data_IF_579346543355
#
_entry.id   IF_579346543355
#
_cell.length_a   1.000
_cell.length_b   1.000
_cell.length_c   1.000
_cell.angle_alpha   90.00
_cell.angle_beta   90.00
_cell.angle_gamma   90.00
#
_symmetry.space_group_name_H-M   'P 1'
#
loop_
_entity.id
_entity.type
_entity.pdbx_description
1 polymer ?
#
# COMPACT_ATOMS: atom_id res chain seq x y z
N UNK A 1 -1.12 35.42 6.60
CA UNK A 1 -0.08 35.77 6.04
C UNK A 1 0.23 37.30 6.17
N UNK A 2 0.49 37.62 7.58
CA UNK A 2 0.83 38.96 7.91
C UNK A 2 1.94 39.36 7.39
N UNK A 3 1.72 40.68 6.51
CA UNK A 3 2.82 41.30 5.35
C UNK A 3 3.85 41.59 6.44
N UNK A 4 5.22 41.51 6.11
CA UNK A 4 6.58 41.51 6.27
C UNK A 4 6.51 42.99 7.08
N UNK A 5 6.44 43.21 8.04
CA UNK A 5 6.18 44.92 8.18
C UNK A 5 7.77 45.12 8.85
N UNK A 6 8.62 45.06 8.02
CA UNK A 6 10.14 45.76 7.75
C UNK A 6 10.99 44.32 8.32
N UNK A 7 11.59 43.51 7.43
CA UNK A 7 12.71 42.66 7.80
C UNK A 7 13.61 43.20 8.30
N UNK A 8 14.24 42.31 9.01
CA UNK A 8 15.94 42.49 9.58
C UNK A 8 16.87 42.77 8.47
N UNK A 9 17.78 44.03 9.06
CA UNK A 9 18.48 44.43 7.76
C UNK A 9 19.83 43.13 8.34
N UNK A 10 20.80 43.04 7.60
CA UNK A 10 21.89 41.79 7.70
C UNK A 10 22.76 42.24 9.05
N UNK A 11 22.84 43.27 9.80
CA UNK A 11 23.48 43.55 10.36
C UNK A 11 22.61 43.50 12.10
N UNK A 12 21.27 43.93 11.72
CA UNK A 12 20.33 43.60 13.03
C UNK A 12 20.27 42.14 12.96
N UNK A 13 20.13 41.43 11.95
CA UNK A 13 20.13 39.55 12.11
C UNK A 13 21.48 38.79 12.48
N UNK A 14 22.15 39.87 12.41
CA UNK A 14 23.67 39.19 13.02
C UNK A 14 23.85 39.46 14.26
N UNK A 15 22.68 40.72 14.98
CA UNK A 15 22.78 41.11 16.40
C UNK A 15 21.76 40.14 17.20
N UNK A 16 20.68 40.04 16.56
CA UNK A 16 19.65 38.80 16.89
C UNK A 16 20.32 37.73 17.32
N UNK A 17 20.87 37.26 16.22
CA UNK A 17 21.90 35.69 16.14
C UNK A 17 22.60 35.41 17.81
N UNK A 18 23.52 37.09 17.61
CA UNK A 18 24.41 37.31 18.83
C UNK A 18 23.81 37.19 20.01
N UNK A 19 22.72 37.55 20.42
CA UNK A 19 22.07 37.90 21.47
C UNK A 19 21.34 36.66 22.36
N UNK A 20 20.76 35.54 21.13
CA UNK A 20 20.13 34.29 21.11
C UNK A 20 21.50 33.41 21.87
N UNK A 21 22.39 33.95 21.79
CA UNK A 21 23.37 32.56 22.24
C UNK A 21 23.55 32.00 23.71
N UNK A 22 22.70 33.32 24.14
CA UNK A 22 22.65 33.31 25.79
C UNK A 22 21.26 32.73 26.27
N UNK A 23 21.06 32.09 25.43
CA UNK A 23 19.28 31.20 25.61
C UNK A 23 18.15 31.53 25.50
N UNK A 24 17.11 31.23 25.55
CA UNK A 24 15.53 31.29 25.08
C UNK A 24 15.27 32.81 25.86
N UNK A 25 15.03 33.80 25.15
CA UNK A 25 14.37 34.96 25.88
C UNK A 25 13.48 35.06 27.07
N UNK A 26 12.21 34.16 26.25
CA UNK A 26 11.18 33.78 27.07
C UNK A 26 11.51 33.30 28.65
N UNK A 27 12.33 32.25 28.34
CA UNK A 27 12.68 31.63 29.36
C UNK A 27 13.43 32.20 30.50
N UNK A 28 14.24 32.95 30.06
CA UNK A 28 15.35 33.69 31.15
C UNK A 28 14.34 34.86 31.43
N UNK A 29 13.63 35.58 30.65
CA UNK A 29 13.20 36.54 31.45
C UNK A 29 11.65 36.12 32.22
N UNK A 30 10.89 34.70 32.20
CA UNK A 30 10.48 34.03 32.64
C UNK A 30 9.14 33.94 32.37
N UNK A 31 9.17 34.69 31.12
CA UNK A 31 8.03 35.51 30.44
C UNK A 31 7.48 34.63 29.12
N UNK A 32 5.68 34.36 28.87
CA UNK A 32 5.22 34.26 27.45
C UNK A 32 5.17 35.05 26.75
N UNK A 33 4.73 34.52 25.06
CA UNK A 33 4.46 35.22 23.86
C UNK A 33 3.42 36.29 24.32
N UNK A 34 2.09 36.19 25.47
CA UNK A 34 1.47 37.05 25.44
C UNK A 34 1.60 38.05 26.76
N UNK A 35 2.63 38.13 27.31
CA UNK A 35 3.44 39.34 28.14
C UNK A 35 3.25 40.99 27.64
N UNK A 36 2.76 41.54 27.89
CA UNK A 36 2.96 43.11 26.96
C UNK A 36 4.29 43.44 27.67
N UNK A 37 4.32 44.76 26.89
CA UNK A 37 6.01 45.47 27.25
C UNK A 37 6.48 45.56 28.79
N UNK A 38 5.14 46.24 29.43
CA UNK A 38 5.18 46.55 30.72
C UNK A 38 5.71 45.16 31.96
N UNK A 39 4.89 44.49 31.24
CA UNK A 39 4.85 43.00 31.81
C UNK A 39 6.31 42.13 31.95
N UNK A 40 7.04 41.58 31.23
CA UNK A 40 8.46 42.27 30.38
C UNK A 40 9.50 42.78 31.08
N UNK A 41 9.05 44.41 31.51
CA UNK A 41 9.94 45.38 32.16
C UNK A 41 9.92 45.09 33.36
N UNK A 42 8.79 44.71 34.05
CA UNK A 42 8.17 44.42 35.19
C UNK A 42 9.39 43.41 35.91
N UNK A 43 9.00 42.09 34.53
CA UNK A 43 10.36 41.01 35.67
C UNK A 43 11.43 41.18 35.12
N UNK A 44 11.90 41.77 34.14
CA UNK A 44 13.32 42.16 33.73
C UNK A 44 13.62 43.13 35.11
N UNK A 45 13.54 44.01 35.86
CA UNK A 45 13.57 44.78 36.85
C UNK A 45 13.52 44.02 38.17
N UNK A 46 12.73 43.15 38.17
CA UNK A 46 12.39 41.80 39.33
C UNK A 46 13.90 41.23 38.98
N UNK A 47 13.96 40.53 38.18
CA UNK A 47 15.19 39.60 37.92
C UNK A 47 17.01 40.36 38.22
N UNK A 48 16.66 41.23 37.21
CA UNK A 48 18.50 42.01 37.73
C UNK A 48 18.20 42.44 39.65
N UNK A 49 17.77 42.72 39.80
CA UNK A 49 17.40 43.31 41.47
C UNK A 49 17.98 42.07 42.44
N UNK A 50 18.11 41.03 41.88
CA UNK A 50 18.30 39.78 42.69
C UNK A 50 19.61 39.67 43.17
N UNK A 51 20.23 40.30 44.33
CA UNK A 51 21.47 40.12 44.50
C UNK A 51 22.48 38.82 44.62
N UNK A 52 21.86 37.83 44.23
CA UNK A 52 22.57 36.32 44.22
C UNK A 52 23.13 35.89 42.50
N UNK A 53 22.99 36.86 41.66
CA UNK A 53 23.02 36.42 39.97
C UNK A 53 24.55 36.71 39.58
N UNK A 54 24.71 35.90 39.14
CA UNK A 54 26.42 35.91 38.61
C UNK A 54 26.18 36.57 37.31
N UNK A 55 27.38 37.59 36.72
CA UNK A 55 27.55 38.41 35.99
C UNK A 55 27.18 37.79 34.38
N UNK A 56 27.37 36.44 34.52
CA UNK A 56 26.86 35.77 33.27
C UNK A 56 25.34 35.83 33.09
N UNK A 57 24.44 35.30 33.92
CA UNK A 57 22.91 35.52 34.10
C UNK A 57 22.30 37.11 33.72
N UNK A 58 23.28 37.96 34.26
CA UNK A 58 22.95 39.28 34.77
C UNK A 58 22.82 39.94 32.80
N UNK A 59 23.95 39.57 31.89
CA UNK A 59 24.09 39.18 30.80
C UNK A 59 23.04 38.80 29.87
N UNK A 60 22.83 37.51 30.29
CA UNK A 60 21.67 36.53 29.68
C UNK A 60 20.77 37.48 29.80
N UNK A 61 19.75 37.77 31.33
CA UNK A 61 18.71 38.49 31.12
C UNK A 61 18.98 39.82 30.53
N UNK A 62 19.76 40.63 30.82
CA UNK A 62 19.65 41.78 29.58
C UNK A 62 19.47 41.81 27.88
N UNK A 63 19.96 40.40 27.85
CA UNK A 63 20.02 40.45 26.07
C UNK A 63 18.40 39.41 25.71
N UNK A 64 18.01 39.11 27.04
CA UNK A 64 16.40 38.75 26.62
C UNK A 64 15.47 39.77 26.98
N UNK A 65 15.84 41.01 27.73
CA UNK A 65 15.26 42.34 27.63
C UNK A 65 15.29 42.88 26.11
N UNK A 66 16.76 42.98 25.46
CA UNK A 66 16.59 43.56 24.57
C UNK A 66 15.91 43.06 23.40
N UNK A 67 15.92 41.48 23.40
CA UNK A 67 15.31 41.29 22.65
C UNK A 67 13.74 41.20 22.75
N UNK A 68 13.26 41.20 23.79
CA UNK A 68 11.37 41.22 24.02
C UNK A 68 10.70 42.82 24.49
N UNK A 69 11.92 43.68 24.44
CA UNK A 69 11.63 44.91 25.36
C UNK A 69 11.70 45.74 23.62
N UNK A 70 12.24 45.05 22.67
CA UNK A 70 12.17 45.96 20.87
C UNK A 70 11.45 45.21 20.28
N UNK A 71 10.40 45.72 19.74
CA UNK A 71 9.45 45.31 19.30
C UNK A 71 9.67 44.44 17.59
N UNK A 72 10.96 45.06 17.24
CA UNK A 72 11.32 44.59 15.95
C UNK A 72 12.21 43.32 16.17
N UNK A 73 12.66 43.23 17.20
CA UNK A 73 13.59 41.76 17.56
C UNK A 73 12.41 40.49 18.15
N UNK A 74 11.73 40.98 18.98
CA UNK A 74 10.37 40.55 19.31
C UNK A 74 9.59 39.62 18.07
N UNK A 75 9.08 40.39 17.45
CA UNK A 75 8.52 40.38 16.10
C UNK A 75 9.16 39.28 15.55
N UNK A 76 10.40 39.36 15.05
CA UNK A 76 11.48 38.50 14.58
C UNK A 76 11.48 37.21 15.19
N UNK A 77 11.24 37.32 16.43
CA UNK A 77 12.00 36.04 17.48
C UNK A 77 10.54 35.48 17.62
N UNK A 78 9.69 35.70 17.52
CA UNK A 78 8.36 35.27 17.91
C UNK A 78 8.08 34.32 16.40
N UNK A 79 8.23 35.22 15.06
CA UNK A 79 8.12 34.10 13.81
C UNK A 79 9.14 33.29 14.02
N UNK A 80 10.56 33.22 14.19
CA UNK A 80 11.59 32.07 14.22
C UNK A 80 10.75 31.32 15.06
N UNK A 81 10.00 31.23 16.47
CA UNK A 81 9.77 30.36 17.11
C UNK A 81 8.18 29.33 16.49
N UNK A 82 7.66 30.35 16.07
CA UNK A 82 6.61 29.80 15.13
C UNK A 82 6.80 29.04 13.66
N UNK A 83 8.01 29.10 13.45
CA UNK A 83 8.83 28.60 12.05
C UNK A 83 8.94 27.37 12.69
N UNK A 84 9.74 27.44 13.44
CA UNK A 84 10.47 25.99 14.20
C UNK A 84 8.85 25.18 14.80
N UNK A 85 8.07 25.86 15.66
CA UNK A 85 7.02 24.67 15.68
C UNK A 85 6.13 24.22 14.99
N UNK A 86 6.20 25.34 13.50
CA UNK A 86 5.99 24.56 12.11
C UNK A 86 6.61 23.30 11.81
N UNK A 87 7.80 23.61 11.98
CA UNK A 87 9.36 22.77 11.66
C UNK A 87 9.01 21.42 12.13
N UNK A 88 8.61 21.50 13.51
CA UNK A 88 8.63 20.64 14.34
C UNK A 88 7.73 19.51 13.81
N UNK A 89 5.87 19.69 14.22
CA UNK A 89 4.70 19.37 13.98
C UNK A 89 5.35 18.53 12.35
N UNK A 90 5.55 19.72 11.56
CA UNK A 90 5.60 18.79 10.16
C UNK A 90 6.73 17.41 10.46
N UNK A 91 8.11 17.64 11.12
CA UNK A 91 9.08 16.95 11.12
C UNK A 91 8.11 15.28 12.11
N UNK A 92 6.96 15.52 13.20
CA UNK A 92 6.77 14.75 13.98
C UNK A 92 5.46 13.95 13.06
N UNK A 93 4.76 14.73 12.00
CA UNK A 93 3.63 14.27 11.36
C UNK A 93 4.48 13.00 10.08
N UNK A 94 5.72 13.98 9.84
CA UNK A 94 6.60 12.59 8.47
C UNK A 94 6.86 11.69 8.96
N UNK A 95 7.46 11.58 10.66
CA UNK A 95 8.02 10.22 11.32
C UNK A 95 6.48 9.52 12.10
N UNK A 96 5.65 10.33 11.95
CA UNK A 96 4.12 9.39 12.27
C UNK A 96 4.02 8.67 10.82
N UNK A 97 3.97 9.19 9.74
CA UNK A 97 3.71 8.54 8.56
C UNK A 97 4.58 7.59 7.95
N UNK A 98 5.94 7.78 8.38
CA UNK A 98 6.73 6.81 7.98
C UNK A 98 6.62 5.34 9.59
N UNK A 99 6.53 5.69 10.65
CA UNK A 99 5.90 4.28 11.66
C UNK A 99 4.75 3.62 10.81
N UNK A 100 4.10 4.40 10.74
CA UNK A 100 2.89 4.09 10.23
C UNK A 100 3.13 3.42 8.49
N UNK A 101 3.51 3.51 7.58
CA UNK A 101 4.74 3.13 6.49
C UNK A 101 4.92 1.99 6.52
N UNK A 102 5.91 1.59 8.13
CA UNK A 102 6.66 0.48 8.06
C UNK A 102 5.95 -0.66 9.02
N UNK A 103 4.58 -0.14 9.36
CA UNK A 103 3.76 -0.78 10.55
C UNK A 103 2.81 -1.65 9.10
N UNK A 104 2.30 -0.75 8.15
CA UNK A 104 1.47 -1.06 7.49
C UNK A 104 2.62 -2.50 6.31
N UNK A 105 3.73 -2.35 6.16
CA UNK A 105 4.51 -2.66 5.20
C UNK A 105 5.28 -4.31 6.05
N UNK A 106 5.09 -4.01 7.05
CA UNK A 106 5.44 -4.75 8.16
C UNK A 106 4.29 -6.05 7.70
N UNK A 107 3.03 -5.88 8.22
CA UNK A 107 1.98 -6.22 7.92
C UNK A 107 1.87 -7.25 6.78
N UNK A 108 2.22 -6.39 5.59
CA UNK A 108 1.81 -6.90 4.18
C UNK A 108 3.77 -7.83 3.94
N UNK A 109 3.88 -8.15 4.55
CA UNK A 109 5.42 -8.96 4.52
C UNK A 109 4.65 -9.87 5.43
N UNK A 110 4.60 -9.65 6.96
CA UNK A 110 3.60 -10.86 7.36
C UNK A 110 2.15 -11.31 6.87
N UNK A 111 1.90 -10.85 5.75
CA UNK A 111 0.58 -11.36 5.05
C UNK A 111 0.76 -12.28 3.84
N UNK A 112 2.26 -12.48 3.14
CA UNK A 112 3.09 -13.11 2.32
C UNK A 112 2.60 -14.65 2.45
N UNK A 113 3.15 -15.19 3.65
CA UNK A 113 2.95 -16.60 3.75
C UNK A 113 1.73 -17.49 3.56
N UNK A 114 0.89 -16.66 4.33
CA UNK A 114 -0.79 -16.66 4.30
C UNK A 114 -1.01 -17.01 2.78
N UNK A 115 -0.87 -15.67 2.10
CA UNK A 115 -1.23 -15.69 0.64
C UNK A 115 -0.58 -17.04 -0.30
N UNK A 116 0.73 -17.29 -0.18
CA UNK A 116 1.60 -18.41 -1.05
C UNK A 116 0.40 -19.45 -0.52
N UNK A 117 0.41 -19.52 0.80
CA UNK A 117 -0.30 -21.03 1.10
C UNK A 117 -1.67 -21.49 0.71
N UNK A 118 -2.36 -20.29 0.80
CA UNK A 118 -3.64 -20.13 0.22
C UNK A 118 -3.80 -20.41 -1.57
N UNK A 119 -3.09 -19.53 -2.23
CA UNK A 119 -2.39 -19.98 -3.62
C UNK A 119 -2.43 -21.76 -3.90
N UNK A 120 -1.35 -22.14 -3.16
CA UNK A 120 -1.48 -23.67 -3.32
C UNK A 120 -2.10 -24.52 -2.39
N UNK A 121 -3.21 -24.05 -1.68
CA UNK A 121 -3.64 -25.21 -1.17
C UNK A 121 -4.50 -24.66 -2.22
N UNK A 122 -5.66 -24.18 -2.79
CA UNK A 122 -6.48 -23.85 -4.02
C UNK A 122 -5.81 -24.30 -5.41
N UNK A 123 -4.82 -24.97 -5.53
CA UNK A 123 -4.26 -25.12 -7.07
C UNK A 123 -4.51 -26.48 -6.98
N UNK A 124 -5.12 -26.93 -8.14
CA UNK A 124 -5.75 -28.54 -8.74
C UNK A 124 -4.28 -29.63 -8.66
N UNK A 125 -3.37 -28.60 -9.53
CA UNK A 125 -2.38 -29.55 -9.37
C UNK A 125 -0.82 -29.77 -8.53
N UNK A 126 -1.00 -28.66 -7.87
CA UNK A 126 0.21 -28.64 -6.89
C UNK A 126 -0.03 -29.36 -5.68
N UNK A 127 0.08 -30.52 -5.48
CA UNK A 127 0.37 -31.86 -4.14
C UNK A 127 -0.94 -32.38 -4.78
N UNK A 128 -0.99 -33.34 -4.14
CA UNK A 128 -1.96 -34.58 -3.96
C UNK A 128 -2.25 -34.56 -2.15
N UNK A 129 -1.79 -33.59 -1.44
CA UNK A 129 -1.96 -32.72 -0.17
C UNK A 129 -3.32 -32.43 0.43
N UNK A 130 -4.32 -32.97 0.71
CA UNK A 130 -5.59 -32.92 0.72
C UNK A 130 -5.65 -31.81 2.28
N UNK A 131 -4.59 -31.63 3.33
CA UNK A 131 -4.45 -30.83 4.18
C UNK A 131 -3.45 -29.78 4.20
N UNK A 132 -3.86 -28.57 4.31
CA UNK A 132 -2.99 -27.21 4.22
C UNK A 132 -2.14 -27.11 5.62
N UNK A 133 -2.41 -28.23 6.28
CA UNK A 133 -1.37 -28.70 7.61
C UNK A 133 -0.17 -29.75 6.72
N UNK A 134 -0.56 -30.42 6.51
CA UNK A 134 0.82 -31.34 5.27
C UNK A 134 1.56 -30.65 4.52
N UNK A 135 0.70 -29.43 3.94
CA UNK A 135 1.49 -28.44 2.99
C UNK A 135 2.30 -27.63 3.61
N UNK A 136 1.95 -26.92 4.62
CA UNK A 136 2.98 -26.55 5.37
C UNK A 136 4.29 -26.85 5.61
N UNK A 137 3.72 -28.34 6.19
CA UNK A 137 5.19 -29.09 6.67
C UNK A 137 5.78 -29.41 5.44
N UNK A 138 5.37 -29.55 4.47
CA UNK A 138 6.10 -29.92 2.96
C UNK A 138 6.77 -28.91 2.75
N UNK A 139 6.29 -27.47 2.59
CA UNK A 139 6.92 -26.54 2.43
C UNK A 139 8.18 -25.85 3.36
N UNK A 140 8.28 -25.94 4.48
CA UNK A 140 8.62 -25.86 5.44
C UNK A 140 9.78 -26.91 5.49
N UNK A 141 9.95 -28.34 4.76
CA UNK A 141 10.92 -29.46 5.02
C UNK A 141 11.82 -28.74 3.76
N UNK A 142 11.15 -28.72 3.03
CA UNK A 142 11.98 -27.83 1.26
C UNK A 142 12.76 -27.17 0.84
N UNK A 143 12.08 -26.16 1.91
CA UNK A 143 13.04 -24.96 1.51
C UNK A 143 13.00 -23.63 3.15
N UNK A 144 12.50 -24.36 4.33
CA UNK A 144 12.38 -23.63 5.35
C UNK A 144 11.81 -22.60 5.20
N UNK A 145 11.83 -21.49 6.13
CA UNK A 145 10.82 -20.43 6.01
C UNK A 145 10.95 -19.68 4.84
N UNK A 146 12.40 -19.85 4.03
CA UNK A 146 12.18 -19.06 2.87
C UNK A 146 11.04 -19.01 1.32
N UNK A 147 10.55 -20.93 1.34
CA UNK A 147 9.55 -21.31 0.98
C UNK A 147 8.49 -20.55 1.13
N UNK A 148 7.81 -19.72 2.01
CA UNK A 148 6.63 -19.26 2.57
C UNK A 148 6.97 -17.49 1.90
N UNK A 149 8.32 -17.08 1.35
CA UNK A 149 8.12 -16.06 0.98
C UNK A 149 8.77 -15.83 -0.43
N UNK A 150 8.66 -17.29 -0.95
CA UNK A 150 8.85 -16.97 -2.70
C UNK A 150 8.13 -16.32 -3.65
N UNK A 151 8.42 -15.79 -4.26
CA UNK A 151 7.65 -14.47 -5.03
C UNK A 151 7.52 -13.28 -4.48
N UNK A 152 8.03 -12.94 -3.07
CA UNK A 152 8.04 -11.05 -2.49
C UNK A 152 8.51 -10.38 -3.51
N UNK A 153 10.34 -11.13 -3.72
CA UNK A 153 11.04 -9.60 -4.63
C UNK A 153 10.20 -9.13 -5.73
N UNK A 154 9.11 -9.77 -6.33
CA UNK A 154 8.41 -9.01 -7.21
C UNK A 154 6.98 -8.19 -6.59
N UNK A 155 6.86 -8.48 -5.51
CA UNK A 155 6.47 -7.39 -4.95
C UNK A 155 7.35 -5.85 -4.98
N UNK A 156 7.93 -6.08 -5.59
CA UNK A 156 8.79 -4.97 -5.91
C UNK A 156 8.32 -3.90 -7.28
N UNK A 157 7.99 -5.03 -8.18
CA UNK A 157 8.07 -4.64 -9.15
C UNK A 157 6.71 -4.28 -9.95
N UNK A 158 5.83 -3.75 -8.48
CA UNK A 158 4.68 -3.28 -8.81
C UNK A 158 5.13 -1.50 -8.77
N UNK A 159 6.08 -1.05 -8.41
CA UNK A 159 6.47 0.27 -8.59
C UNK A 159 6.59 0.47 -10.19
N UNK A 160 7.32 -0.55 -10.98
CA UNK A 160 7.28 -0.09 -12.29
C UNK A 160 6.47 -0.49 -12.96
N UNK A 161 5.16 -1.22 -12.54
CA UNK A 161 3.80 -1.66 -12.39
C UNK A 161 3.10 -0.41 -12.99
N UNK A 162 3.32 0.52 -11.79
CA UNK A 162 2.59 1.59 -11.17
C UNK A 162 3.30 2.82 -12.52
N UNK A 163 4.35 2.54 -12.35
CA UNK A 163 5.03 4.04 -13.19
C UNK A 163 4.91 3.81 -14.79
N UNK A 164 4.42 2.54 -15.16
CA UNK A 164 3.67 2.04 -16.67
C UNK A 164 2.01 2.09 -16.64
N UNK A 165 1.38 2.13 -15.72
CA UNK A 165 0.20 2.72 -15.90
C UNK A 165 0.04 4.51 -15.62
N UNK A 166 1.06 5.18 -14.91
CA UNK A 166 0.86 6.03 -15.28
C UNK A 166 1.13 6.91 -16.54
N UNK A 167 2.27 6.39 -16.97
CA UNK A 167 2.43 6.55 -18.44
C UNK A 167 1.26 6.81 -19.52
N UNK A 168 0.48 4.75 -19.12
CA UNK A 168 -0.70 4.83 -20.29
C UNK A 168 -1.93 5.63 -20.21
N UNK A 169 -1.54 6.01 -18.72
CA UNK A 169 -2.91 6.69 -18.39
C UNK A 169 -2.65 8.59 -19.15
N UNK A 170 -1.31 8.62 -18.89
CA UNK A 170 -0.93 10.18 -20.00
C UNK A 170 -1.24 10.34 -21.25
N UNK A 171 -0.95 8.79 -22.04
CA UNK A 171 -0.94 8.95 -23.33
C UNK A 171 -2.66 9.12 -23.70
N UNK A 172 -3.46 7.82 -22.73
CA UNK A 172 -4.85 7.89 -23.08
C UNK A 172 -5.91 9.13 -22.71
N UNK A 173 -5.42 9.85 -22.14
CA UNK A 173 -5.73 11.73 -22.06
C UNK A 173 -5.41 12.58 -22.73
N UNK A 174 -3.83 12.32 -23.43
CA UNK A 174 -3.54 13.00 -24.56
C UNK A 174 -4.46 12.65 -25.79
N UNK A 175 -4.65 11.32 -25.75
CA UNK A 175 -5.51 10.67 -27.11
C UNK A 175 -6.94 11.37 -26.87
N UNK A 176 -7.63 11.53 -25.98
CA UNK A 176 -8.94 11.93 -25.03
C UNK A 176 -8.93 13.20 -26.19
N UNK A 177 -8.25 14.31 -25.10
CA UNK A 177 -7.80 15.73 -25.38
C UNK A 177 -7.58 15.81 -26.93
N UNK A 178 -6.89 15.30 -27.08
CA UNK A 178 -6.84 15.56 -29.33
C UNK A 178 -7.94 14.96 -30.02
N UNK A 179 -8.40 14.40 -29.85
CA UNK A 179 -9.58 13.60 -30.42
C UNK A 179 -10.80 14.31 -30.14
N UNK A 180 -10.94 15.43 -29.44
CA UNK A 180 -12.08 16.36 -28.96
C UNK A 180 -11.68 18.07 -29.03
N UNK A 181 -12.46 18.69 -30.00
CA UNK A 181 -12.27 19.88 -30.38
C UNK A 181 -12.70 20.49 -29.13
N UNK A 182 -12.44 21.13 -27.81
CA UNK A 182 -12.22 22.07 -26.82
C UNK A 182 -13.34 22.73 -26.66
N UNK A 183 -14.13 21.94 -25.76
CA UNK A 183 -15.52 22.36 -25.21
C UNK A 183 -15.17 22.57 -24.14
N UNK A 184 -15.40 23.60 -23.41
CA UNK A 184 -15.40 24.05 -22.02
C UNK A 184 -16.40 22.90 -21.29
N UNK A 185 -17.18 22.56 -21.41
CA UNK A 185 -18.54 21.40 -20.63
C UNK A 185 -18.12 20.31 -21.40
N UNK A 186 -16.83 20.09 -21.07
CA UNK A 186 -16.73 17.99 -21.44
C UNK A 186 -15.47 18.17 -20.16
N UNK A 187 -14.93 18.49 -19.58
CA UNK A 187 -14.49 18.19 -18.68
C UNK A 187 -15.01 17.20 -17.68
N UNK A 188 -16.18 17.77 -17.40
CA UNK A 188 -16.77 17.02 -16.68
C UNK A 188 -17.21 15.59 -17.12
N UNK A 189 -17.94 15.09 -18.55
CA UNK A 189 -18.48 13.95 -18.86
C UNK A 189 -17.01 13.25 -19.40
N UNK A 190 -15.79 13.81 -19.76
CA UNK A 190 -14.57 12.64 -19.71
C UNK A 190 -14.26 11.97 -18.02
N UNK A 191 -14.45 12.66 -17.16
CA UNK A 191 -14.13 11.56 -15.45
C UNK A 191 -15.09 10.40 -15.57
N UNK A 192 -15.80 9.96 -16.10
CA UNK A 192 -16.25 8.68 -15.49
C UNK A 192 -15.42 7.46 -17.06
N UNK A 193 -14.94 8.12 -18.05
CA UNK A 193 -13.92 7.47 -19.21
C UNK A 193 -12.73 7.41 -18.58
N UNK A 194 -12.23 8.62 -18.00
CA UNK A 194 -10.87 8.10 -17.33
C UNK A 194 -10.59 7.63 -16.77
N UNK A 195 -12.14 7.49 -15.15
CA UNK A 195 -11.81 6.31 -14.00
C UNK A 195 -12.17 5.20 -14.85
N UNK A 196 -12.59 4.98 -16.08
CA UNK A 196 -12.71 3.25 -16.54
C UNK A 196 -11.31 2.99 -17.08
N UNK A 197 -11.18 4.38 -17.85
CA UNK A 197 -9.54 3.64 -18.62
C UNK A 197 -8.43 3.80 -17.25
N UNK A 198 -8.61 4.34 -16.21
CA UNK A 198 -7.40 3.79 -14.95
C UNK A 198 -7.73 2.26 -14.83
N UNK A 199 -8.94 2.13 -14.20
CA UNK A 199 -9.04 0.77 -13.82
C UNK A 199 -8.91 -0.15 -14.44
N UNK A 200 -8.73 0.00 -15.81
CA UNK A 200 -8.74 -1.01 -17.16
C UNK A 200 -7.34 -1.32 -17.12
N UNK A 201 -6.79 -0.05 -17.27
CA UNK A 201 -4.94 0.18 -17.53
C UNK A 201 -4.11 -0.61 -16.27
N UNK A 202 -4.94 -0.20 -14.88
CA UNK A 202 -4.09 -0.80 -14.16
C UNK A 202 -4.30 -2.63 -13.55
N UNK A 203 -5.80 -3.03 -14.48
CA UNK A 203 -5.71 -4.76 -14.41
C UNK A 203 -5.15 -4.93 -15.83
N UNK A 204 -5.14 -4.54 -16.51
CA UNK A 204 -3.77 -4.88 -17.94
C UNK A 204 -2.62 -4.72 -17.32
N UNK A 205 -2.31 -4.06 -16.79
CA UNK A 205 -0.69 -3.90 -15.95
C UNK A 205 -0.21 -4.56 -14.81
N UNK A 206 -1.91 -5.05 -13.85
CA UNK A 206 -0.91 -5.85 -13.33
C UNK A 206 -1.17 -7.28 -13.22
N UNK A 207 -1.93 -7.41 -14.03
CA UNK A 207 -2.44 -9.01 -14.60
C UNK A 207 -1.11 -10.16 -14.75
N UNK A 208 -0.33 -9.54 -15.83
CA UNK A 208 1.45 -10.34 -16.03
C UNK A 208 1.95 -10.74 -14.86
N UNK A 209 1.82 -9.79 -13.68
CA UNK A 209 2.37 -9.80 -12.63
C UNK A 209 1.80 -10.45 -11.80
N UNK A 210 0.70 -10.22 -11.86
CA UNK A 210 0.10 -11.73 -11.03
C UNK A 210 0.14 -12.77 -11.19
N UNK A 211 0.24 -13.13 -13.17
CA UNK A 211 0.73 -14.28 -13.54
C UNK A 211 1.93 -14.94 -13.28
N UNK A 212 2.64 -13.60 -13.41
CA UNK A 212 4.10 -14.36 -12.95
C UNK A 212 4.39 -14.59 -11.70
N UNK A 213 3.52 -13.73 -10.47
CA UNK A 213 3.84 -14.30 -9.02
C UNK A 213 3.20 -15.61 -8.51
N UNK A 214 1.89 -16.09 -9.17
CA UNK A 214 0.98 -17.11 -9.14
C UNK A 214 1.57 -18.13 -10.04
N UNK A 215 2.68 -17.96 -10.56
CA UNK A 215 3.42 -19.21 -11.52
C UNK A 215 4.73 -19.61 -10.85
N UNK A 216 5.46 -18.44 -9.79
CA UNK A 216 6.48 -18.82 -8.76
C UNK A 216 5.75 -19.34 -7.59
N UNK A 217 4.93 -18.94 -7.35
CA UNK A 217 4.29 -19.90 -6.11
C UNK A 217 3.89 -21.21 -6.42
N UNK A 218 3.46 -21.50 -7.29
CA UNK A 218 2.75 -22.74 -8.08
C UNK A 218 3.75 -23.85 -8.18
N UNK A 219 5.40 -23.13 -9.10
CA UNK A 219 5.83 -23.94 -9.97
C UNK A 219 6.56 -24.86 -8.60
N UNK A 220 7.28 -26.01 -8.85
CA UNK A 220 8.02 -26.42 -8.06
C UNK A 220 9.20 -25.74 -7.13
N UNK A 221 9.17 -26.30 -5.91
CA UNK A 221 10.44 -25.53 -5.16
C UNK A 221 11.77 -25.60 -5.81
N UNK A 222 12.10 -26.59 -6.52
CA UNK A 222 13.48 -26.72 -7.04
C UNK A 222 13.76 -25.65 -8.21
N UNK A 223 12.82 -25.25 -8.65
CA UNK A 223 13.45 -23.90 -9.53
C UNK A 223 13.22 -22.94 -9.66
N UNK A 224 14.18 -22.12 -9.57
CA UNK A 224 14.57 -20.87 -8.94
C UNK A 224 13.46 -19.51 -10.06
N UNK A 225 13.42 -18.73 -9.79
CA UNK A 225 13.09 -17.39 -10.26
C UNK A 225 13.44 -17.33 -11.79
N UNK A 226 14.49 -17.43 -11.84
CA UNK A 226 14.91 -16.99 -12.99
C UNK A 226 14.65 -17.98 -14.25
N UNK A 227 14.14 -19.36 -13.86
CA UNK A 227 14.26 -20.56 -14.48
C UNK A 227 12.49 -20.38 -14.84
N UNK A 228 11.65 -20.21 -13.51
CA UNK A 228 10.14 -20.02 -14.29
C UNK A 228 10.13 -18.96 -15.22
N UNK A 229 10.55 -17.96 -15.32
CA UNK A 229 10.56 -16.64 -15.95
C UNK A 229 11.12 -17.04 -17.62
N UNK A 230 12.07 -17.62 -17.67
CA UNK A 230 12.86 -18.46 -18.77
C UNK A 230 11.72 -19.34 -19.21
N UNK A 231 11.32 -19.81 -18.82
CA UNK A 231 10.75 -21.37 -18.74
C UNK A 231 9.17 -20.92 -19.48
N UNK A 232 8.51 -20.20 -18.94
CA UNK A 232 6.88 -19.39 -19.22
C UNK A 232 7.04 -18.52 -20.21
N UNK A 233 7.97 -17.48 -20.26
CA UNK A 233 8.35 -16.47 -21.43
C UNK A 233 8.74 -16.99 -22.82
N UNK A 234 9.12 -18.11 -22.61
CA UNK A 234 10.27 -18.04 -24.23
C UNK A 234 9.91 -19.35 -24.39
N UNK A 235 8.68 -20.25 -24.30
CA UNK A 235 8.24 -21.04 -24.71
C UNK A 235 7.43 -20.75 -26.05
N UNK A 236 7.60 -20.51 -27.00
CA UNK A 236 7.36 -20.75 -28.27
C UNK A 236 6.91 -22.12 -28.57
N UNK A 237 5.31 -22.33 -28.75
CA UNK A 237 4.58 -23.41 -28.57
C UNK A 237 4.80 -24.98 -29.66
N UNK A 238 6.13 -25.03 -29.98
CA UNK A 238 6.60 -26.11 -30.78
C UNK A 238 7.17 -26.71 -29.39
N UNK A 239 6.95 -28.20 -29.26
CA UNK A 239 7.28 -29.46 -27.78
C UNK A 239 8.71 -29.24 -28.76
N UNK A 240 9.62 -29.50 -27.95
CA UNK A 240 11.05 -29.43 -27.50
C UNK A 240 11.25 -31.09 -27.92
N UNK A 241 10.37 -32.09 -28.40
CA UNK A 241 10.34 -33.07 -28.82
C UNK A 241 11.08 -32.98 -30.12
N UNK A 242 10.73 -31.86 -31.20
CA UNK A 242 11.52 -31.67 -32.17
C UNK A 242 13.02 -30.46 -32.36
N UNK A 243 13.07 -29.93 -31.56
CA UNK A 243 14.42 -28.90 -31.40
C UNK A 243 15.53 -29.30 -30.47
N UNK A 244 16.46 -30.54 -30.93
CA UNK A 244 17.59 -30.99 -31.11
C UNK A 244 18.01 -30.31 -31.72
N UNK A 245 18.44 -28.55 -32.27
CA UNK A 245 18.70 -27.62 -33.17
C UNK A 245 18.49 -26.97 -33.02
N UNK A 246 19.87 -25.69 -32.87
CA UNK A 246 20.61 -24.33 -32.79
C UNK A 246 20.52 -24.24 -31.35
N UNK A 247 21.48 -23.94 -30.41
CA UNK A 247 21.81 -22.40 -29.97
C UNK A 247 21.94 -21.52 -30.51
N UNK A 248 20.97 -20.44 -30.19
CA UNK A 248 21.43 -19.39 -30.95
C UNK A 248 21.16 -18.44 -29.34
N UNK A 249 22.51 -17.77 -28.89
CA UNK A 249 22.76 -17.17 -27.30
C UNK A 249 21.65 -15.42 -27.07
N UNK A 250 20.32 -15.65 -27.63
CA UNK A 250 19.55 -14.06 -27.40
C UNK A 250 18.74 -14.40 -26.24
N UNK A 251 18.76 -13.89 -25.54
CA UNK A 251 17.69 -13.81 -24.06
C UNK A 251 16.58 -13.48 -24.60
N UNK A 252 16.31 -12.57 -25.33
CA UNK A 252 15.46 -12.04 -26.47
C UNK A 252 15.16 -12.64 -27.76
N UNK A 253 15.41 -13.69 -27.99
CA UNK A 253 14.51 -13.67 -29.26
C UNK A 253 13.54 -14.86 -29.07
N UNK A 254 12.28 -14.29 -28.89
CA UNK A 254 10.65 -14.39 -29.48
C UNK A 254 10.43 -14.80 -27.88
N UNK A 255 9.98 -13.36 -27.10
CA UNK A 255 9.37 -13.25 -26.12
C UNK A 255 7.69 -13.55 -26.84
N UNK A 256 7.20 -14.12 -26.58
CA UNK A 256 5.93 -15.02 -26.58
C UNK A 256 4.65 -14.34 -25.72
N UNK A 257 4.69 -13.12 -25.35
CA UNK A 257 3.71 -12.65 -24.53
C UNK A 257 2.00 -13.39 -24.24
N UNK A 258 1.90 -14.06 -25.25
CA UNK A 258 0.64 -15.38 -25.07
C UNK A 258 0.61 -15.79 -23.92
N UNK A 259 1.41 -16.41 -23.01
CA UNK A 259 1.96 -17.05 -21.84
C UNK A 259 1.50 -16.14 -20.64
N UNK A 260 2.12 -14.91 -20.67
CA UNK A 260 1.89 -14.23 -19.58
C UNK A 260 0.29 -13.79 -19.53
N UNK A 261 -0.62 -13.57 -21.25
CA UNK A 261 -2.08 -13.19 -21.38
C UNK A 261 -2.88 -14.75 -21.00
N UNK A 262 -1.92 -16.05 -20.46
CA UNK A 262 -2.66 -16.94 -20.79
C UNK A 262 -4.21 -16.76 -19.50
N UNK A 263 -5.21 -17.09 -20.02
CA UNK A 263 -6.26 -16.43 -19.19
C UNK A 263 -6.85 -15.56 -18.63
N UNK A 264 -6.19 -14.90 -19.01
CA UNK A 264 -6.37 -13.28 -19.01
C UNK A 264 -8.12 -12.74 -19.15
N UNK A 265 -8.56 -13.37 -20.35
CA UNK A 265 -9.98 -13.02 -20.43
C UNK A 265 -10.94 -13.11 -19.36
N UNK A 266 -10.42 -14.04 -18.84
CA UNK A 266 -11.54 -15.17 -17.70
C UNK A 266 -10.62 -14.77 -16.47
N UNK A 267 -9.96 -14.22 -16.21
CA UNK A 267 -8.82 -13.78 -14.45
C UNK A 267 -9.73 -12.97 -14.50
N UNK A 268 -9.08 -11.58 -15.66
CA UNK A 268 -9.56 -10.28 -14.78
C UNK A 268 -11.17 -9.86 -15.00
N UNK A 269 -12.04 -10.63 -15.06
CA UNK A 269 -13.34 -10.68 -14.54
C UNK A 269 -13.41 -11.68 -13.37
N UNK A 270 -12.74 -12.28 -12.85
CA UNK A 270 -12.59 -12.84 -11.46
C UNK A 270 -12.22 -12.03 -10.49
N UNK A 271 -11.61 -11.23 -10.88
CA UNK A 271 -10.45 -9.94 -10.06
C UNK A 271 -11.36 -9.31 -10.07
N UNK A 272 -12.34 -8.57 -11.01
CA UNK A 272 -13.17 -7.44 -10.80
C UNK A 272 -14.46 -7.53 -9.79
N UNK A 273 -15.20 -9.51 -10.09
CA UNK A 273 -15.91 -9.83 -9.31
C UNK A 273 -15.34 -9.85 -7.87
N UNK A 274 -14.37 -10.18 -7.46
CA UNK A 274 -13.93 -10.51 -6.09
C UNK A 274 -13.38 -9.20 -5.42
N UNK A 275 -12.90 -8.04 -6.58
CA UNK A 275 -12.63 -6.44 -5.84
C UNK A 275 -14.18 -6.19 -5.61
N UNK A 276 -14.92 -6.52 -6.17
CA UNK A 276 -16.68 -5.85 -6.02
C UNK A 276 -17.19 -6.25 -4.72
N UNK A 277 -16.69 -7.67 -4.51
CA UNK A 277 -17.56 -8.45 -3.29
C UNK A 277 -16.69 -7.93 -1.88
N UNK A 278 -15.65 -7.34 -2.21
CA UNK A 278 -15.09 -6.51 -1.04
C UNK A 278 -15.41 -5.61 -0.73
N UNK A 279 -15.61 -4.53 -1.86
CA UNK A 279 -16.07 -3.62 -1.79
C UNK A 279 -17.46 -3.26 -1.19
N UNK A 280 -18.52 -4.25 -1.16
CA UNK A 280 -19.62 -4.38 -0.97
C UNK A 280 -19.44 -4.92 0.67
N UNK A 281 -18.95 -5.52 0.85
CA UNK A 281 -19.11 -5.91 2.52
C UNK A 281 -18.80 -4.30 3.17
N UNK A 282 -17.46 -4.54 2.51
CA UNK A 282 -16.77 -2.72 3.48
C UNK A 282 -18.31 -1.67 3.04
N UNK A 283 -19.08 -1.77 2.12
CA UNK A 283 -19.73 -0.56 2.16
C UNK A 283 -21.31 -0.81 3.46
N UNK A 284 -21.40 -2.47 2.80
CA UNK A 284 -22.79 -2.85 4.46
C UNK A 284 -21.82 -2.75 6.03
N UNK A 285 -20.84 -3.01 5.71
CA UNK A 285 -20.10 -2.70 7.14
C UNK A 285 -20.56 -1.45 7.41
N UNK A 286 -19.98 -0.16 6.48
CA UNK A 286 -19.65 1.22 7.06
C UNK A 286 -21.45 1.54 7.05
N UNK A 287 -22.54 1.08 6.34
CA UNK A 287 -23.62 1.45 6.56
C UNK A 287 -24.20 1.16 7.51
N UNK A 288 -24.32 -0.01 8.15
CA UNK A 288 -24.36 -1.02 9.04
C UNK A 288 -23.86 -0.11 10.74
N UNK A 289 -22.66 0.34 10.65
CA UNK A 289 -21.93 0.70 11.78
C UNK A 289 -22.87 2.31 11.65
N UNK A 290 -22.84 3.06 10.78
CA UNK A 290 -23.80 4.43 10.74
C UNK A 290 -24.97 4.24 11.06
N UNK A 291 -25.49 3.34 10.78
CA UNK A 291 -26.79 2.91 10.95
C UNK A 291 -26.68 2.84 12.72
N UNK A 292 -26.59 2.02 13.43
CA UNK A 292 -26.25 1.56 15.31
C UNK A 292 -25.82 3.37 15.20
N UNK A 293 -24.62 3.78 15.09
CA UNK A 293 -24.51 5.06 15.49
C UNK A 293 -26.09 5.55 15.69
N UNK A 294 -26.62 5.97 14.79
CA UNK A 294 -28.09 7.33 14.78
C UNK A 294 -28.89 6.57 15.30
N UNK A 295 -29.31 5.77 15.59
CA UNK A 295 -29.96 4.79 16.23
C UNK A 295 -30.00 3.96 17.68
N UNK A 296 -28.79 4.54 18.42
CA UNK A 296 -28.45 3.77 19.49
C UNK A 296 -29.30 3.45 20.71
N UNK A 297 -30.94 4.25 20.92
CA UNK A 297 -31.78 3.82 21.68
C UNK A 297 -33.02 3.35 21.13
N UNK A 298 -33.38 2.54 20.41
CA UNK A 298 -34.40 2.30 19.16
C UNK A 298 -33.70 0.69 18.88
N UNK A 299 -32.40 0.21 18.51
CA UNK A 299 -31.82 -0.74 18.06
C UNK A 299 -32.68 -2.22 18.36
N UNK A 300 -32.72 -3.13 17.73
CA UNK A 300 -32.81 -4.15 17.93
C UNK A 300 -31.55 -4.66 18.22
N UNK A 301 -31.58 -5.70 19.32
CA UNK A 301 -29.74 -6.49 19.73
C UNK A 301 -29.31 -6.83 18.44
N UNK A 302 -30.31 -7.73 17.59
CA UNK A 302 -29.76 -8.37 16.57
C UNK A 302 -28.83 -7.72 15.54
N UNK A 303 -29.46 -6.19 15.10
CA UNK A 303 -28.95 -5.11 14.38
C UNK A 303 -27.28 -4.81 15.26
N UNK A 304 -27.37 -4.73 16.41
CA UNK A 304 -26.27 -4.29 17.39
C UNK A 304 -25.11 -5.42 17.42
N UNK A 305 -25.52 -6.65 17.40
CA UNK A 305 -24.83 -7.74 17.33
C UNK A 305 -23.80 -8.06 16.03
N UNK A 306 -25.00 -8.20 14.79
CA UNK A 306 -24.23 -7.76 13.21
C UNK A 306 -23.61 -6.81 13.04
N UNK A 307 -23.55 -5.53 13.56
CA UNK A 307 -22.92 -4.31 13.43
C UNK A 307 -21.26 -4.73 14.30
N UNK A 308 -21.24 -5.48 15.24
CA UNK A 308 -20.44 -5.54 16.26
C UNK A 308 -19.28 -6.73 15.43
N UNK A 309 -19.78 -8.11 14.85
CA UNK A 309 -19.37 -8.69 13.80
C UNK A 309 -18.87 -7.81 12.68
N UNK A 310 -20.08 -7.37 11.84
CA UNK A 310 -19.08 -6.96 11.11
C UNK A 310 -18.22 -5.97 11.01
N UNK A 311 -17.99 -4.75 12.00
CA UNK A 311 -17.19 -4.31 12.22
C UNK A 311 -15.83 -4.77 12.72
N UNK A 312 -15.77 -5.99 13.19
CA UNK A 312 -14.54 -6.67 14.14
C UNK A 312 -13.41 -7.42 12.58
N UNK A 313 -12.38 -6.80 12.67
CA UNK A 313 -11.52 -7.40 11.53
C UNK A 313 -11.52 -8.41 11.20
N UNK A 314 -11.20 -9.55 12.32
CA UNK A 314 -11.46 -10.86 11.96
C UNK A 314 -12.63 -11.07 11.35
N UNK A 315 -13.79 -10.75 11.67
CA UNK A 315 -15.55 -11.34 11.00
C UNK A 315 -15.54 -10.86 9.48
N UNK A 316 -14.73 -9.49 9.73
CA UNK A 316 -15.05 -8.91 8.11
C UNK A 316 -14.10 -9.90 7.15
N UNK A 317 -13.07 -10.04 7.61
CA UNK A 317 -12.07 -10.36 6.92
C UNK A 317 -12.59 -12.43 6.58
N UNK A 318 -13.22 -13.12 7.70
CA UNK A 318 -13.57 -14.23 7.42
C UNK A 318 -14.78 -14.13 6.13
N UNK A 319 -15.64 -13.39 6.48
CA UNK A 319 -17.02 -13.45 5.43
C UNK A 319 -16.15 -12.53 3.71
N UNK A 320 -15.37 -11.89 3.93
CA UNK A 320 -14.78 -11.59 2.43
C UNK A 320 -13.75 -12.56 2.34
N UNK A 321 -13.27 -13.62 3.23
CA UNK A 321 -12.63 -14.74 2.31
C UNK A 321 -13.59 -15.82 2.06
N UNK A 322 -14.52 -16.02 2.37
CA UNK A 322 -15.44 -17.18 2.38
C UNK A 322 -16.14 -16.89 0.94
N UNK A 323 -16.57 -15.11 0.97
CA UNK A 323 -17.22 -15.03 -0.61
C UNK A 323 -16.31 -14.43 -1.65
N UNK A 324 -15.39 -14.87 -1.33
CA UNK A 324 -14.21 -14.49 -2.73
C UNK A 324 -13.07 -15.63 -2.93
N UNK A 325 -13.20 -17.12 -1.68
CA UNK A 325 -12.61 -18.05 -1.92
C UNK A 325 -13.10 -19.08 -3.34
N UNK A 326 -13.87 -18.93 -3.93
CA UNK A 326 -14.24 -19.46 -5.12
C UNK A 326 -13.84 -19.28 -6.03
N UNK A 327 -13.56 -17.98 -6.48
CA UNK A 327 -13.25 -16.87 -7.30
C UNK A 327 -11.63 -17.47 -7.94
N UNK A 328 -10.99 -16.94 -6.23
CA UNK A 328 -9.60 -17.30 -5.98
C UNK A 328 -9.16 -18.83 -6.38
N UNK A 329 -9.83 -19.98 -6.46
CA UNK A 329 -9.59 -21.33 -6.53
C UNK A 329 -9.71 -21.36 -8.31
N UNK A 330 -11.02 -20.59 -9.03
CA UNK A 330 -11.16 -20.46 -10.31
C UNK A 330 -9.44 -19.59 -10.74
N UNK A 331 -9.40 -19.00 -9.97
CA UNK A 331 -8.45 -17.96 -10.84
C UNK A 331 -6.68 -18.27 -10.77
N UNK A 332 -6.84 -19.11 -9.95
CA UNK A 332 -5.36 -20.23 -9.57
C UNK A 332 -5.47 -21.45 -10.76
N UNK A 333 -6.34 -22.10 -10.96
CA UNK A 333 -6.68 -22.84 -11.89
C UNK A 333 -5.65 -22.42 -13.57
N UNK A 334 -5.72 -21.55 -14.07
CA UNK A 334 -5.20 -21.35 -15.16
C UNK A 334 -3.71 -20.81 -14.92
N UNK A 335 -2.55 -20.70 -13.83
CA UNK A 335 -1.45 -20.65 -13.88
C UNK A 335 -1.28 -22.00 -13.15
N UNK A 336 -1.96 -22.85 -12.72
CA UNK A 336 -1.69 -24.16 -12.83
C UNK A 336 -1.44 -24.98 -14.08
N UNK A 337 -2.18 -24.92 -14.44
CA UNK A 337 -2.73 -25.37 -16.06
C UNK A 337 -1.55 -24.93 -16.39
N UNK A 338 -0.97 -24.13 -16.33
CA UNK A 338 0.05 -23.58 -17.49
C UNK A 338 1.82 -24.25 -16.85
N UNK A 339 1.73 -24.22 -15.52
CA UNK A 339 2.67 -24.84 -14.98
C UNK A 339 2.82 -26.05 -15.05
N UNK A 340 1.55 -26.96 -15.04
CA UNK A 340 1.51 -28.52 -15.71
C UNK A 340 1.56 -28.73 -17.24
N UNK A 341 0.94 -27.50 -18.22
CA UNK A 341 1.45 -28.30 -19.45
C UNK A 341 3.06 -27.86 -19.60
N UNK A 342 3.95 -27.18 -18.70
CA UNK A 342 5.40 -27.25 -18.72
C UNK A 342 5.65 -28.65 -18.35
N UNK A 343 5.54 -28.76 -16.86
CA UNK A 343 5.95 -30.12 -16.40
C UNK A 343 5.45 -31.38 -17.09
N UNK A 344 4.62 -31.55 -17.94
CA UNK A 344 4.23 -32.76 -18.55
C UNK A 344 4.73 -32.60 -19.63
N UNK A 345 5.59 -31.30 -20.41
CA UNK A 345 6.38 -31.11 -21.60
C UNK A 345 5.04 -31.44 -22.72
N UNK A 346 3.39 -31.18 -22.23
CA UNK A 346 2.39 -30.85 -23.31
C UNK A 346 2.05 -29.29 -23.64
N UNK A 347 1.50 -29.39 -24.70
CA UNK A 347 1.27 -28.01 -25.24
C UNK A 347 0.19 -27.28 -24.36
N UNK A 348 0.34 -25.89 -24.10
CA UNK A 348 -0.92 -24.98 -23.37
C UNK A 348 -2.30 -25.44 -23.48
N UNK A 349 -2.63 -25.84 -22.72
CA UNK A 349 -4.24 -26.10 -23.33
C UNK A 349 -4.79 -24.66 -23.31
N UNK A 350 -5.77 -25.14 -24.37
CA UNK A 350 -6.75 -23.83 -24.36
C UNK A 350 -7.40 -23.77 -23.15
N UNK A 351 -7.75 -22.46 -22.59
CA UNK A 351 -8.33 -21.53 -21.65
C UNK A 351 -9.85 -21.83 -21.85
N UNK A 352 -10.15 -22.75 -20.41
CA UNK A 352 -11.80 -23.53 -20.09
C UNK A 352 -12.08 -22.33 -19.60
N UNK A 353 -13.57 -21.67 -19.85
CA UNK A 353 -14.55 -20.63 -19.31
C UNK A 353 -14.40 -21.10 -17.78
N UNK A 354 -14.63 -20.06 -16.58
CA UNK A 354 -14.17 -20.60 -15.30
C UNK A 354 -15.91 -21.14 -15.02
N UNK A 355 -17.16 -21.43 -15.45
CA UNK A 355 -18.25 -21.88 -15.37
C UNK A 355 -18.09 -23.41 -15.23
N UNK A 356 -17.57 -24.01 -16.58
CA UNK A 356 -16.88 -25.14 -16.69
C UNK A 356 -16.00 -25.49 -16.11
N UNK A 357 -15.12 -24.95 -15.47
CA UNK A 357 -14.11 -25.18 -14.59
C UNK A 357 -14.88 -25.47 -13.31
N UNK A 358 -15.07 -24.65 -12.79
CA UNK A 358 -16.46 -24.70 -11.24
C UNK A 358 -17.03 -26.16 -11.64
N UNK A 359 -17.80 -26.35 -12.71
CA UNK A 359 -18.68 -27.22 -12.56
C UNK A 359 -18.03 -29.04 -12.66
N UNK A 360 -16.67 -28.90 -13.27
CA UNK A 360 -15.57 -29.87 -13.42
C UNK A 360 -15.06 -30.09 -11.97
N UNK A 361 -14.16 -28.62 -10.96
CA UNK A 361 -14.08 -29.05 -9.77
C UNK A 361 -15.37 -29.63 -9.04
N UNK A 362 -16.49 -29.43 -9.01
CA UNK A 362 -17.16 -29.45 -8.26
C UNK A 362 -17.85 -31.18 -8.10
N UNK A 363 -18.06 -31.40 -9.22
CA UNK A 363 -18.28 -32.77 -10.06
C UNK A 363 -17.03 -33.46 -9.41
N UNK A 364 -15.89 -33.41 -9.57
CA UNK A 364 -14.59 -34.20 -8.86
C UNK A 364 -14.26 -34.43 -7.31
N UNK A 365 -14.54 -33.08 -6.94
CA UNK A 365 -14.09 -32.70 -5.47
C UNK A 365 -14.59 -32.59 -4.80
N UNK A 366 -16.05 -32.12 -5.60
CA UNK A 366 -17.21 -31.38 -3.88
C UNK A 366 -17.09 -30.09 -4.08
N UNK A 367 -17.89 -29.23 -2.93
CA UNK A 367 -17.79 -27.77 -2.74
C UNK A 367 -17.02 -27.75 -1.53
N UNK A 368 -16.06 -28.55 -0.86
CA UNK A 368 -15.11 -28.29 0.38
C UNK A 368 -13.66 -27.86 -0.65
N UNK A 369 -13.85 -28.40 -1.71
CA UNK A 369 -12.74 -27.44 -2.30
C UNK A 369 -12.29 -26.83 -2.76
N UNK A 370 -13.72 -25.66 -2.74
CA UNK A 370 -13.60 -23.78 -3.13
C UNK A 370 -13.36 -23.36 -2.23
N UNK A 371 -12.91 -24.37 -0.39
CA UNK A 371 -12.83 -23.57 0.52
C UNK A 371 -11.47 -24.10 1.50
N UNK A 372 -10.78 -25.16 0.55
CA UNK A 372 -9.28 -25.63 0.95
C UNK A 372 -8.33 -24.23 1.83
N UNK A 373 -8.42 -23.54 0.69
CA UNK A 373 -7.25 -22.39 1.33
C UNK A 373 -7.96 -21.28 1.96
N UNK A 374 -9.42 -21.34 2.67
CA UNK A 374 -10.27 -20.22 3.22
C UNK A 374 -9.10 -19.95 4.51
N UNK A 375 -8.72 -20.63 5.28
CA UNK A 375 -8.05 -20.10 6.88
C UNK A 375 -6.50 -19.44 6.09
N UNK A 376 -6.08 -20.42 5.32
CA UNK A 376 -4.32 -18.78 5.10
C UNK A 376 -5.10 -17.63 4.45
N UNK A 377 -6.09 -17.89 3.42
CA UNK A 377 -6.80 -16.70 2.79
C UNK A 377 -7.41 -15.49 3.89
N UNK A 378 -8.33 -16.18 5.11
CA UNK A 378 -8.68 -15.74 6.37
C UNK A 378 -6.92 -15.07 6.68
N UNK A 379 -5.79 -15.37 7.12
CA UNK A 379 -5.17 -15.11 7.79
C UNK A 379 -4.61 -13.91 6.88
N UNK A 380 -4.20 -14.09 5.58
CA UNK A 380 -3.78 -12.80 4.31
C UNK A 380 -4.79 -11.99 4.63
N UNK A 381 -6.04 -12.00 4.51
CA UNK A 381 -7.03 -10.64 4.60
C UNK A 381 -6.78 -10.20 6.01
N UNK A 382 -6.36 -10.58 7.31
CA UNK A 382 -6.28 -9.82 8.35
C UNK A 382 -5.38 -9.12 8.34
N UNK A 383 -4.26 -9.42 8.15
CA UNK A 383 -3.02 -8.78 7.53
C UNK A 383 -3.11 -7.86 6.88
N UNK A 384 -3.55 -8.24 5.39
CA UNK A 384 -4.26 -7.21 4.62
C UNK A 384 -4.90 -5.61 5.62
N UNK A 385 -6.14 -6.18 5.93
CA UNK A 385 -6.81 -5.26 6.74
C UNK A 385 -6.01 -4.69 7.68
N UNK A 386 -5.40 -4.74 8.67
CA UNK A 386 -4.27 -4.57 9.50
C UNK A 386 -3.52 -2.94 8.86
N UNK A 387 -2.81 -3.70 7.74
CA UNK A 387 -2.24 -3.07 7.13
C UNK A 387 -2.60 -2.00 6.29
N UNK A 388 -3.90 -1.50 6.33
CA UNK A 388 -4.64 -0.59 5.91
C UNK A 388 -5.14 0.08 6.95
N UNK A 389 -5.13 -0.48 7.95
CA UNK A 389 -5.39 0.47 9.46
C UNK A 389 -4.18 1.14 9.78
N UNK A 390 -3.42 0.70 9.39
CA UNK A 390 -1.84 1.45 10.33
C UNK A 390 -1.70 2.94 8.99
N UNK A 391 -2.13 2.23 7.62
CA UNK A 391 -1.65 3.21 6.32
C UNK A 391 -2.96 3.63 5.89
N UNK A 392 -4.08 4.56 6.20
CA UNK A 392 -5.19 4.81 5.64
C UNK A 392 -5.45 5.79 4.12
N UNK A 393 -4.27 5.63 3.96
CA UNK A 393 -3.98 6.56 2.71
C UNK A 393 -4.79 5.39 1.51
N UNK A 394 -5.78 5.88 0.71
CA UNK A 394 -6.58 5.51 -0.24
C UNK A 394 -6.10 4.93 -1.47
N UNK A 395 -6.06 3.13 -0.91
CA UNK A 395 -5.57 1.89 -1.82
C UNK A 395 -5.96 2.01 -3.11
N UNK A 396 -6.24 2.82 -3.87
CA UNK A 396 -6.85 2.51 -5.44
C UNK A 396 -5.71 2.92 -6.09
N UNK A 397 -4.58 4.00 -5.02
CA UNK A 397 -3.24 4.04 -5.45
C UNK A 397 -1.86 3.16 -4.89
N UNK A 398 -2.59 1.73 -3.85
CA UNK A 398 -0.99 0.85 -2.83
C UNK A 398 -1.02 0.46 -3.24
N UNK A 399 -0.33 0.25 -4.39
CA UNK A 399 0.71 -1.13 -4.83
C UNK A 399 1.41 -0.46 -4.93
N UNK A 400 1.81 0.95 -4.45
CA UNK A 400 2.64 1.04 -4.13
C UNK A 400 3.42 0.73 -2.73
N UNK A 401 4.36 0.03 -2.96
CA UNK A 401 5.93 0.06 -1.59
C UNK A 401 5.85 1.73 -1.62
N UNK A 402 5.44 2.77 -0.79
CA UNK A 402 6.73 3.68 0.04
C UNK A 402 8.16 3.56 -0.75
N UNK A 403 8.74 4.25 -0.54
CA UNK A 403 10.51 4.79 -1.09
C UNK A 403 10.27 4.39 -2.31
N UNK A 404 10.49 5.98 -3.46
CA UNK A 404 11.24 6.69 -2.61
C UNK A 404 11.17 8.08 -3.39
N UNK A 405 11.50 8.84 -2.42
CA UNK A 405 11.82 10.52 -2.68
C UNK A 405 10.76 11.09 -1.61
N UNK A 406 11.26 11.30 -0.09
CA UNK A 406 11.66 12.52 -0.16
C UNK A 406 11.73 13.61 -0.81
#
# INVERSE_FOLDING_TARGET
MSEFQNPLSESEFRELESLLKTGDPYKVLESTIQDDKKKIEKKYNELVSEETKTTKEIEAIENAFKILGTEKYRNAYDEYLARADIQEKKLAESLKNVKTGLLSSLCRLLATPFQNVSILANSPFTLTIKDTNEMVKVLYSLKGVRGFYRGFIFNISTISIEFLRVILLGLSKKLIDGSTTKGKNQEDNDEPVLLFIDKLTHLLTAYPVKMIMDCLILSPLSMGVADVIKSFINRNGVSELTKVSFRSNSIFDSFSLSNLYYGAIYVIPLMIASQQIRKFVNFSTLKLKNYVEERQDTINPFIKYSSYLLTNVISTSIIKSALTAPLYVLSSCYPSQLISSYIQGVEVPAAINPITLAIQLYHHNGLSYFYKGIVPLTGFRIFESLARICNPAPIDTYFVSEVVFE
#
